data_IF_917474126832
#
_entry.id   IF_917474126832
#
_cell.length_a   1.000
_cell.length_b   1.000
_cell.length_c   1.000
_cell.angle_alpha   90.00
_cell.angle_beta   90.00
_cell.angle_gamma   90.00
#
_symmetry.space_group_name_H-M   'P 1'
#
loop_
_entity.id
_entity.type
_entity.pdbx_description
1 polymer ?
#
# COMPACT_ATOMS: atom_id res chain seq x y z
N UNK A 1 -1.36 0.42 -13.23
CA UNK A 1 -2.24 0.14 -12.84
C UNK A 1 -1.83 0.28 -11.21
N UNK A 2 -1.16 0.07 -10.91
CA UNK A 2 -0.48 -0.09 -9.48
C UNK A 2 -0.97 1.73 -8.69
N UNK A 3 0.02 2.83 -9.36
CA UNK A 3 -0.50 4.10 -9.19
C UNK A 3 -2.22 4.62 -9.51
N UNK A 4 -2.65 4.26 -10.25
CA UNK A 4 -4.43 4.30 -10.32
C UNK A 4 -5.00 3.26 -9.21
N UNK A 5 -5.04 2.58 -8.74
CA UNK A 5 -5.31 1.40 -7.67
C UNK A 5 -4.69 2.05 -6.25
N UNK A 6 -3.63 2.86 -5.89
CA UNK A 6 -3.22 3.58 -4.86
C UNK A 6 -3.96 4.38 -4.68
N UNK A 7 -4.21 5.16 -5.92
CA UNK A 7 -4.87 6.86 -5.26
C UNK A 7 -6.64 6.25 -5.11
N UNK A 8 -7.01 5.06 -5.87
CA UNK A 8 -8.55 4.89 -5.79
C UNK A 8 -9.06 4.16 -4.62
N UNK A 9 -7.53 3.38 -4.05
CA UNK A 9 -7.64 2.92 -2.58
C UNK A 9 -7.47 3.71 -1.77
N UNK A 10 -6.86 4.89 -1.77
CA UNK A 10 -6.40 6.24 -1.12
C UNK A 10 -8.12 7.30 -0.98
N UNK A 11 -8.78 7.17 -1.75
CA UNK A 11 -9.74 7.99 -1.69
C UNK A 11 -10.74 7.10 -1.11
N UNK A 12 -11.28 5.31 -1.32
CA UNK A 12 -11.86 4.99 -0.72
C UNK A 12 -12.06 5.25 0.94
N UNK A 13 -10.13 4.98 1.25
CA UNK A 13 -9.52 4.94 2.59
C UNK A 13 -10.31 6.04 3.61
N UNK A 14 -9.59 7.23 2.99
CA UNK A 14 -10.46 8.61 3.49
C UNK A 14 -12.36 9.03 3.37
N UNK A 15 -12.29 8.25 2.05
CA UNK A 15 -14.15 8.23 2.68
C UNK A 15 -14.88 7.61 3.36
N UNK A 16 -14.36 6.26 4.20
CA UNK A 16 -13.93 5.27 5.13
C UNK A 16 -13.81 6.20 6.54
N UNK A 17 -13.15 7.43 6.56
CA UNK A 17 -12.83 8.08 7.60
C UNK A 17 -11.29 8.27 8.02
N UNK A 18 -10.03 7.55 7.29
CA UNK A 18 -8.72 7.15 7.42
C UNK A 18 -8.06 8.69 7.21
N UNK A 19 -7.55 9.27 8.12
CA UNK A 19 -6.78 10.32 7.72
C UNK A 19 -5.34 10.35 7.22
N UNK A 20 -4.78 9.24 6.57
CA UNK A 20 -3.51 9.70 6.56
C UNK A 20 -2.69 8.69 7.21
N UNK A 21 -3.14 8.07 8.60
CA UNK A 21 -2.09 7.88 9.40
C UNK A 21 -3.00 6.43 10.34
N UNK A 22 -2.19 5.56 10.94
CA UNK A 22 -2.70 4.45 11.34
C UNK A 22 -3.27 3.14 10.71
N UNK A 23 -3.41 1.96 11.39
CA UNK A 23 -3.69 0.93 10.68
C UNK A 23 -4.44 0.75 9.14
N UNK A 24 -4.35 -0.11 8.47
CA UNK A 24 -4.84 -0.19 7.28
C UNK A 24 -5.10 -1.77 7.16
N UNK A 25 -5.40 -2.92 8.37
CA UNK A 25 -5.52 -4.34 8.10
C UNK A 25 -6.09 -4.90 7.05
N UNK A 26 -5.22 -5.93 6.53
CA UNK A 26 -5.19 -6.64 5.37
C UNK A 26 -5.92 -7.89 5.88
N UNK A 27 -6.95 -8.29 6.63
CA UNK A 27 -7.50 -9.25 6.62
C UNK A 27 -9.36 -8.70 6.61
N UNK A 28 -9.12 -7.00 6.51
CA UNK A 28 -10.18 -6.29 6.01
C UNK A 28 -10.33 -6.21 4.43
N UNK A 29 -11.18 -6.92 3.91
CA UNK A 29 -10.99 -7.39 2.82
C UNK A 29 -11.48 -6.51 1.49
N UNK A 30 -11.93 -5.34 1.48
CA UNK A 30 -12.03 -3.64 0.82
C UNK A 30 -10.83 -3.20 1.09
N UNK A 31 -9.46 -3.09 2.22
CA UNK A 31 -8.61 -2.97 2.24
C UNK A 31 -7.12 -3.13 1.00
N UNK A 32 -7.83 -4.66 0.38
CA UNK A 32 -6.68 -5.43 -0.14
C UNK A 32 -6.16 -5.19 -0.84
N UNK A 33 -6.85 -4.24 -2.14
CA UNK A 33 -7.20 -3.47 -3.42
C UNK A 33 -5.62 -2.47 -3.38
N UNK A 34 -5.99 -1.70 -1.88
CA UNK A 34 -4.81 -0.81 -1.73
C UNK A 34 -3.86 -1.04 -1.60
N UNK A 35 -4.06 -2.21 -0.53
CA UNK A 35 -2.11 -2.71 0.16
C UNK A 35 -1.63 -3.46 -1.26
N UNK A 36 -2.03 -4.43 -1.99
CA UNK A 36 -2.04 -4.48 -3.24
C UNK A 36 -1.23 -3.58 -4.32
N UNK A 37 -1.82 -2.71 -4.33
CA UNK A 37 -1.38 -1.60 -5.18
C UNK A 37 0.01 -0.65 -4.78
N UNK A 38 -0.06 -0.67 -3.15
CA UNK A 38 0.96 -0.28 -2.73
C UNK A 38 1.97 -1.36 -2.87
N UNK A 39 1.83 -2.27 -2.70
CA UNK A 39 2.95 -3.63 -2.69
C UNK A 39 3.19 -3.16 -4.10
N UNK A 40 3.33 -3.50 -5.18
CA UNK A 40 3.13 -2.86 -6.48
C UNK A 40 3.80 -1.99 -7.00
N UNK A 41 3.52 -0.52 -6.29
CA UNK A 41 4.32 0.49 -6.32
C UNK A 41 5.70 0.34 -5.84
N UNK A 42 5.96 0.09 -5.05
CA UNK A 42 7.23 -0.81 -4.31
C UNK A 42 8.05 -1.57 -5.23
N UNK A 43 7.31 -2.71 -5.79
CA UNK A 43 8.00 -3.26 -6.71
C UNK A 43 8.34 -2.77 -8.04
N UNK A 44 8.02 -1.81 -8.16
CA UNK A 44 7.98 -1.27 -9.38
C UNK A 44 9.12 -0.12 -9.46
N UNK A 45 9.21 0.33 -8.38
CA UNK A 45 10.35 1.21 -7.90
C UNK A 45 11.63 0.91 -7.57
N UNK A 46 11.58 -0.52 -7.29
CA UNK A 46 12.83 -1.31 -7.24
C UNK A 46 13.39 -1.94 -8.27
N UNK A 47 11.95 -2.20 -9.35
CA UNK A 47 12.69 -2.53 -11.00
C UNK A 47 13.11 -1.75 -11.92
N UNK A 48 12.61 0.02 -11.52
CA UNK A 48 13.46 1.04 -12.20
C UNK A 48 15.19 1.87 -10.90
N UNK A 49 15.14 0.91 -10.56
CA UNK A 49 16.37 1.36 -9.54
C UNK A 49 16.06 2.53 -8.48
N UNK A 50 14.75 2.73 -8.13
CA UNK A 50 14.27 4.04 -7.82
C UNK A 50 14.15 3.75 -6.01
N UNK A 51 15.63 3.43 -5.55
CA UNK A 51 15.80 2.90 -4.71
C UNK A 51 15.11 3.34 -3.27
N UNK A 52 15.12 4.69 -2.85
CA UNK A 52 14.21 5.74 -1.60
C UNK A 52 12.94 5.27 -1.59
N UNK A 53 11.97 5.61 -3.46
CA UNK A 53 10.91 5.26 -3.56
C UNK A 53 10.23 3.91 -3.10
N UNK A 54 11.65 2.58 -3.41
CA UNK A 54 10.96 1.14 -2.90
C UNK A 54 10.70 1.56 -1.52
N UNK A 55 12.09 1.68 -0.41
CA UNK A 55 11.98 2.10 1.15
C UNK A 55 10.94 2.57 1.22
N UNK A 56 10.53 3.70 0.67
CA UNK A 56 9.00 4.70 1.48
C UNK A 56 8.30 3.59 0.99
N UNK A 57 7.78 2.96 -0.07
CA UNK A 57 7.01 2.27 0.15
C UNK A 57 6.56 1.20 0.51
N UNK A 58 7.98 0.83 0.92
CA UNK A 58 7.69 -0.88 1.60
C UNK A 58 7.59 -0.64 3.36
N UNK A 59 7.94 0.85 3.46
CA UNK A 59 8.18 1.25 4.87
C UNK A 59 6.76 1.26 5.59
N UNK A 60 5.85 1.96 4.21
CA UNK A 60 4.27 2.27 4.46
C UNK A 60 3.65 0.88 4.56
N UNK A 61 3.91 -0.02 3.55
CA UNK A 61 3.35 -1.00 3.41
C UNK A 61 3.63 -1.70 4.95
N UNK A 62 4.16 -2.37 5.41
CA UNK A 62 4.62 -2.73 6.48
C UNK A 62 3.91 -1.80 8.39
N UNK A 63 3.80 -0.72 8.16
CA UNK A 63 3.30 0.57 9.27
C UNK A 63 1.72 0.04 8.74
N UNK A 64 1.48 0.04 7.48
CA UNK A 64 -0.23 0.01 7.54
C UNK A 64 -0.74 -1.54 7.76
N UNK A 65 -0.19 -2.16 7.34
CA UNK A 65 -0.39 -3.57 8.01
C UNK A 65 0.81 -4.90 7.50
N UNK A 66 1.02 -5.33 8.75
CA UNK A 66 2.23 -6.16 8.53
C UNK A 66 2.07 -7.92 8.17
N UNK A 67 0.09 -8.21 8.14
CA UNK A 67 0.17 -9.25 7.69
C UNK A 67 -0.20 -9.04 6.16
N UNK A 68 0.33 -7.80 5.68
CA UNK A 68 -0.28 -7.40 4.01
C UNK A 68 1.55 -7.38 3.51
N UNK A 69 2.21 -7.21 4.44
CA UNK A 69 4.04 -7.51 3.86
C UNK A 69 4.02 -8.53 4.21
N UNK A 70 3.35 -9.52 4.57
CA UNK A 70 4.36 -11.22 5.21
C UNK A 70 3.51 -12.08 4.15
N UNK A 71 2.02 -11.24 3.59
CA UNK A 71 1.51 -11.79 2.39
C UNK A 71 1.88 -11.52 0.79
N UNK A 72 2.05 -10.33 0.83
CA UNK A 72 2.35 -9.95 -0.38
C UNK A 72 4.61 -10.23 -0.69
N UNK A 73 4.66 -11.19 -1.07
CA UNK A 73 5.89 -11.44 -1.59
C UNK A 73 6.48 -11.19 -2.92
#
# INVERSE_FOLDING_TARGET
YARTGYHRGLDALRRSGWKGHGPVPFEHEPNRGFLRALHALARAAKEIGETEEYERCTTFLKESSPTAAATLS
#
